data_IF_350978039676
#
_entry.id   IF_350978039676
#
_cell.length_a   1.000
_cell.length_b   1.000
_cell.length_c   1.000
_cell.angle_alpha   90.00
_cell.angle_beta   90.00
_cell.angle_gamma   90.00
#
_symmetry.space_group_name_H-M   'P 1'
#
loop_
_entity.id
_entity.type
_entity.pdbx_description
1 polymer ?
#
# COMPACT_ATOMS: atom_id res chain seq x y z
N UNK A 1 -7.84 -20.11 10.23
CA UNK A 1 -7.47 -18.79 10.39
C UNK A 1 -6.08 -18.74 10.27
N UNK A 2 -5.13 -19.76 10.75
CA UNK A 2 -3.77 -19.70 11.02
C UNK A 2 -2.89 -19.05 9.37
N UNK A 3 -3.45 -20.22 8.52
CA UNK A 3 -2.74 -20.39 6.79
C UNK A 3 -3.21 -18.80 6.13
N UNK A 4 -4.07 -18.53 6.41
CA UNK A 4 -4.16 -17.14 6.04
C UNK A 4 -3.03 -15.66 6.41
N UNK A 5 -2.55 -16.16 8.15
CA UNK A 5 -1.85 -15.50 8.65
C UNK A 5 -0.33 -15.46 8.21
N UNK A 6 -0.31 -17.08 8.02
CA UNK A 6 1.39 -17.53 6.91
C UNK A 6 1.38 -17.01 6.03
N UNK A 7 0.32 -17.32 5.57
CA UNK A 7 0.54 -16.65 3.66
C UNK A 7 0.98 -15.21 3.93
N UNK A 8 0.23 -14.50 4.58
CA UNK A 8 0.40 -12.63 4.65
C UNK A 8 1.53 -12.57 5.76
N UNK A 9 1.77 -13.68 6.25
CA UNK A 9 3.04 -13.29 7.28
C UNK A 9 4.41 -13.40 6.44
N UNK A 10 4.41 -14.05 5.55
CA UNK A 10 5.34 -14.28 4.98
C UNK A 10 5.82 -13.16 3.70
N UNK A 11 4.97 -12.46 3.60
CA UNK A 11 4.64 -11.21 2.77
C UNK A 11 4.92 -10.08 3.40
N UNK A 12 4.64 -10.40 4.87
CA UNK A 12 4.22 -8.92 5.46
C UNK A 12 4.50 -9.11 7.20
N UNK A 13 5.76 -8.60 7.57
CA UNK A 13 5.80 -8.37 9.02
C UNK A 13 4.46 -8.23 9.81
N UNK A 14 4.49 -8.55 10.66
CA UNK A 14 3.29 -8.01 11.45
C UNK A 14 2.98 -6.42 11.83
N UNK A 15 4.05 -5.52 11.98
CA UNK A 15 4.17 -3.84 11.69
C UNK A 15 3.92 -3.64 10.83
N UNK A 16 4.24 -4.41 9.60
CA UNK A 16 4.09 -3.55 7.88
C UNK A 16 2.85 -3.45 7.59
N UNK A 17 1.79 -4.94 8.04
CA UNK A 17 0.45 -4.79 7.34
C UNK A 17 -0.25 -3.95 7.59
N UNK A 18 -0.38 -3.43 8.95
CA UNK A 18 -1.46 -2.25 9.10
C UNK A 18 -1.45 -1.18 7.97
N UNK A 19 -0.47 -0.90 8.33
CA UNK A 19 0.32 0.29 7.08
C UNK A 19 0.41 -0.10 5.99
N UNK A 20 0.69 -1.09 5.10
CA UNK A 20 0.40 -1.37 3.47
C UNK A 20 -1.53 -1.53 3.37
N UNK A 21 -1.89 -1.80 4.72
CA UNK A 21 -3.93 -1.46 4.30
C UNK A 21 -3.73 -0.55 4.24
N UNK A 22 -3.57 0.98 5.22
CA UNK A 22 -3.48 1.94 5.04
C UNK A 22 -3.24 2.67 3.61
N UNK A 23 -2.36 2.79 3.18
CA UNK A 23 -1.46 3.05 2.02
C UNK A 23 -2.40 2.65 0.56
N UNK A 24 -2.87 1.34 0.96
CA UNK A 24 -3.79 0.55 -0.25
C UNK A 24 -5.13 0.95 -0.55
N UNK A 25 -5.74 1.28 0.93
CA UNK A 25 -6.80 2.04 0.89
C UNK A 25 -6.82 3.07 0.19
N UNK A 26 -5.70 4.56 0.69
CA UNK A 26 -6.10 5.55 0.59
C UNK A 26 -5.74 5.50 -1.20
N UNK A 27 -4.67 5.01 -1.96
CA UNK A 27 -4.52 4.91 -3.35
C UNK A 27 -6.33 4.15 -4.05
N UNK A 28 -6.41 3.12 -3.28
CA UNK A 28 -7.62 2.77 -4.01
C UNK A 28 -8.93 4.23 -3.92
N UNK A 29 -9.16 4.22 -2.62
CA UNK A 29 -10.00 5.90 -2.79
C UNK A 29 -10.03 6.95 -3.96
N UNK A 30 -8.45 7.29 -4.48
CA UNK A 30 -7.72 7.82 -5.49
C UNK A 30 -7.84 7.32 -6.55
N UNK A 31 -7.99 6.16 -6.84
CA UNK A 31 -7.84 5.06 -8.13
C UNK A 31 -9.23 5.25 -8.77
N UNK A 32 -9.18 5.77 -9.73
CA UNK A 32 -10.17 5.87 -11.15
C UNK A 32 -10.18 4.76 -12.03
N UNK A 33 -11.62 4.18 -12.85
CA UNK A 33 -11.56 3.32 -12.76
C UNK A 33 -10.76 2.84 -14.24
N UNK A 34 -10.16 3.56 -14.64
CA UNK A 34 -8.93 3.53 -15.91
C UNK A 34 -7.89 3.62 -15.58
N UNK A 35 -7.58 3.66 -13.89
CA UNK A 35 -6.25 3.21 -13.00
C UNK A 35 -5.70 2.54 -13.16
N UNK A 36 -4.23 2.07 -14.00
CA UNK A 36 -3.64 0.79 -14.09
C UNK A 36 -2.81 0.67 -12.65
N UNK A 37 -3.67 -0.72 -12.20
CA UNK A 37 -3.40 -0.56 -10.27
C UNK A 37 -2.03 -1.27 -10.10
N UNK A 38 -1.62 -1.91 -11.18
CA UNK A 38 -0.04 -2.09 -11.08
C UNK A 38 0.64 -0.74 -10.67
N UNK A 39 0.59 -0.03 -11.72
CA UNK A 39 1.54 1.25 -11.31
C UNK A 39 1.29 2.10 -10.10
N UNK A 40 0.26 1.53 -9.73
CA UNK A 40 -0.51 2.46 -8.62
C UNK A 40 0.27 1.48 -7.26
N UNK A 41 0.13 0.12 -7.34
CA UNK A 41 0.71 -0.62 -6.24
C UNK A 41 2.18 -0.57 -6.34
N UNK A 42 2.94 -0.17 -7.45
CA UNK A 42 4.26 0.26 -7.46
C UNK A 42 4.58 1.30 -6.54
N UNK A 43 4.41 2.55 -7.20
CA UNK A 43 4.14 3.57 -6.31
C UNK A 43 3.74 3.71 -4.73
N UNK A 44 2.55 2.83 -4.48
CA UNK A 44 2.36 2.54 -2.99
C UNK A 44 3.66 1.36 -2.17
N UNK A 45 4.15 1.06 -2.75
CA UNK A 45 5.34 -0.02 -2.46
C UNK A 45 6.63 0.99 -2.56
N UNK A 46 6.85 1.95 -3.20
CA UNK A 46 7.77 2.73 -3.21
C UNK A 46 7.75 3.60 -1.84
N UNK A 47 6.54 3.78 -1.73
CA UNK A 47 6.26 4.99 -0.87
C UNK A 47 6.56 4.01 1.04
N UNK A 48 6.20 3.00 0.30
CA UNK A 48 6.18 2.40 1.83
C UNK A 48 7.59 1.94 2.47
N UNK A 49 8.60 2.06 1.43
CA UNK A 49 9.92 1.47 1.51
C UNK A 49 10.91 2.56 1.51
N UNK A 50 10.64 3.98 1.40
CA UNK A 50 11.43 4.83 0.89
C UNK A 50 10.50 5.88 2.40
N UNK A 51 9.38 6.41 2.17
CA UNK A 51 9.05 7.74 2.72
C UNK A 51 8.81 7.15 3.94
N UNK A 52 8.40 6.10 4.67
CA UNK A 52 8.25 5.62 5.63
C UNK A 52 9.45 5.87 6.39
N UNK A 53 10.44 4.90 6.41
CA UNK A 53 12.16 4.80 7.14
C UNK A 53 12.45 6.48 7.20
N UNK A 54 12.43 7.05 6.06
CA UNK A 54 13.18 7.99 6.21
C UNK A 54 11.83 8.85 7.30
N UNK A 55 11.12 8.66 7.28
CA UNK A 55 10.18 9.73 8.02
C UNK A 55 10.18 9.11 9.94
N UNK A 56 10.33 8.20 9.88
CA UNK A 56 10.56 7.43 11.17
C UNK A 56 11.85 7.71 11.49
N UNK A 57 13.43 8.10 10.97
CA UNK A 57 14.09 8.31 10.90
C UNK A 57 14.17 9.81 11.33
N UNK A 58 13.47 10.69 10.57
CA UNK A 58 13.23 12.03 10.71
C UNK A 58 12.59 12.26 11.98
N UNK A 59 11.39 11.35 12.55
CA UNK A 59 10.91 11.92 13.84
C UNK A 59 11.60 11.63 15.18
N UNK A 60 12.31 10.52 15.28
CA UNK A 60 13.28 9.99 15.73
C UNK A 60 14.71 11.21 16.07
N UNK A 61 14.42 11.69 15.36
CA UNK A 61 16.07 13.37 15.49
C UNK A 61 16.75 12.65 15.28
N UNK A 62 16.79 11.74 13.91
CA UNK A 62 18.29 11.15 13.61
C UNK A 62 19.13 12.36 12.38
N UNK A 63 20.32 12.04 12.13
CA UNK A 63 21.13 12.99 11.31
C UNK A 63 20.80 13.07 10.28
N UNK A 64 20.63 13.67 9.43
CA UNK A 64 20.67 13.63 7.39
C UNK A 64 22.29 12.65 7.26
N UNK A 65 22.68 12.21 7.95
CA UNK A 65 23.78 11.15 7.15
C UNK A 65 23.46 10.23 7.52
N UNK A 66 22.65 9.71 8.84
CA UNK A 66 21.71 8.63 8.71
C UNK A 66 21.05 8.27 8.15
N UNK A 67 19.81 9.27 7.80
CA UNK A 67 19.16 9.11 6.71
C UNK A 67 19.52 8.54 5.13
N UNK A 68 20.70 9.21 4.78
CA UNK A 68 21.46 9.10 3.77
C UNK A 68 22.14 7.25 3.56
N UNK A 69 22.81 7.05 4.84
CA UNK A 69 23.13 5.58 5.08
C UNK A 69 22.22 4.81 5.00
N UNK A 70 20.75 4.68 5.80
CA UNK A 70 19.54 4.10 5.63
C UNK A 70 19.07 4.03 3.55
N UNK A 71 19.39 4.57 2.90
CA UNK A 71 18.88 4.88 1.64
C UNK A 71 19.94 3.90 1.11
N UNK A 72 21.55 4.54 1.30
CA UNK A 72 22.52 3.61 0.79
C UNK A 72 22.30 1.86 1.16
N UNK A 73 21.79 1.64 2.05
CA UNK A 73 21.74 0.61 2.86
C UNK A 73 20.17 -0.21 1.94
N UNK A 74 19.04 0.03 1.75
CA UNK A 74 18.11 0.22 1.11
C UNK A 74 18.78 -0.73 -0.63
N UNK A 75 19.68 0.28 -1.16
CA UNK A 75 20.18 0.17 -2.47
C UNK A 75 21.42 -1.34 -2.49
N UNK A 76 21.99 -1.66 -1.35
CA UNK A 76 22.41 -2.84 -1.17
C UNK A 76 21.97 -3.64 -0.72
N UNK A 77 20.96 -3.87 0.09
CA UNK A 77 20.20 -5.30 0.30
C UNK A 77 18.88 -5.48 -0.87
N UNK A 78 18.79 -4.53 -1.96
CA UNK A 78 17.79 -4.77 -2.66
C UNK A 78 17.56 -6.15 -3.61
N UNK A 79 18.38 -6.82 -4.08
CA UNK A 79 18.59 -8.17 -4.48
C UNK A 79 18.25 -8.80 -3.77
N UNK A 80 18.78 -8.86 -1.83
CA UNK A 80 18.73 -10.21 -1.43
C UNK A 80 17.03 -10.39 -0.72
N UNK A 81 16.46 -8.63 -0.97
CA UNK A 81 15.05 -8.51 -0.22
C UNK A 81 14.35 -8.78 -1.41
N UNK A 82 14.78 -9.03 -2.84
CA UNK A 82 13.79 -8.39 -3.88
C UNK A 82 12.51 -9.37 -4.28
N UNK A 83 12.46 -11.08 -3.76
CA UNK A 83 11.98 -11.54 -2.92
C UNK A 83 10.43 -11.21 -2.20
N UNK A 84 10.55 -10.72 -1.28
CA UNK A 84 9.82 -10.08 -0.39
C UNK A 84 9.58 -8.90 -0.73
N UNK A 85 9.76 -8.17 -1.89
CA UNK A 85 9.18 -7.05 -2.45
C UNK A 85 8.48 -7.29 -3.54
N UNK A 86 8.62 -7.96 -4.40
CA UNK A 86 7.57 -9.20 -5.25
C UNK A 86 6.11 -9.65 -4.35
N UNK A 87 6.63 -9.95 -3.30
CA UNK A 87 5.69 -10.96 -2.45
C UNK A 87 4.36 -9.31 -2.08
N UNK A 88 5.42 -8.24 -1.35
CA UNK A 88 4.35 -7.42 -1.13
C UNK A 88 3.56 -6.47 -1.84
N UNK A 89 4.51 -6.10 -3.55
CA UNK A 89 4.05 -5.75 -4.67
C UNK A 89 2.63 -6.13 -5.09
N UNK A 90 2.52 -7.97 -5.07
CA UNK A 90 1.58 -8.42 -5.70
C UNK A 90 0.65 -7.93 -3.97
N UNK A 91 0.73 -8.56 -2.59
CA UNK A 91 -0.21 -8.17 -1.91
C UNK A 91 -0.77 -6.75 -2.05
N UNK A 92 -0.21 -5.93 -2.61
CA UNK A 92 -0.52 -4.34 -2.82
C UNK A 92 -1.88 -4.84 -3.79
N UNK A 93 -0.93 -4.74 -4.54
CA UNK A 93 -2.43 -5.09 -6.31
C UNK A 93 -3.33 -5.47 -5.69
N UNK A 94 -3.62 -6.80 -4.88
CA UNK A 94 -4.53 -7.47 -4.39
C UNK A 94 -5.40 -6.25 -3.73
N UNK A 95 -4.49 -6.11 -2.64
CA UNK A 95 -5.53 -4.89 -1.57
C UNK A 95 -5.76 -3.76 -2.02
N UNK A 96 -5.58 -3.37 -3.44
CA UNK A 96 -5.93 -2.09 -3.69
C UNK A 96 -7.21 -2.53 -4.51
N UNK A 97 -7.19 -3.37 -5.47
CA UNK A 97 -8.01 -4.21 -6.56
C UNK A 97 -9.54 -4.52 -5.56
N UNK A 98 -9.10 -4.82 -4.23
CA UNK A 98 -10.02 -5.60 -3.38
C UNK A 98 -10.65 -3.87 -2.82
N UNK A 99 -9.98 -3.33 -2.43
CA UNK A 99 -10.89 -1.56 -2.05
C UNK A 99 -11.38 -1.15 -2.99
N UNK A 100 -11.05 -1.28 -4.06
CA UNK A 100 -11.74 -0.91 -5.64
C UNK A 100 -12.70 -1.35 -5.31
N UNK A 101 -12.79 -2.59 -5.94
CA UNK A 101 -13.99 -3.30 -5.84
C UNK A 101 -15.20 -3.34 -4.37
N UNK A 102 -14.45 -3.32 -3.49
CA UNK A 102 -15.18 -2.85 -2.22
C UNK A 102 -16.49 -1.72 -2.38
N UNK A 103 -15.56 -0.69 -2.72
CA UNK A 103 -16.12 0.67 -2.87
C UNK A 103 -16.63 0.82 -4.12
N UNK A 104 -16.65 0.21 -5.47
CA UNK A 104 -17.97 -0.13 -6.31
C UNK A 104 -18.93 -0.30 -6.08
N UNK A 105 -18.78 -2.12 -5.54
CA UNK A 105 -19.89 -2.46 -4.30
C UNK A 105 -20.62 -1.90 -3.72
N UNK A 106 -20.21 -1.16 -3.15
CA UNK A 106 -20.68 -0.08 -1.65
C UNK A 106 -21.49 1.24 -2.71
N UNK A 107 -21.38 1.53 -3.46
CA UNK A 107 -21.66 2.49 -4.43
C UNK A 107 -22.82 1.64 -5.31
N UNK A 108 -22.86 0.46 -5.65
CA UNK A 108 -23.69 -0.29 -6.32
C UNK A 108 -25.17 -0.46 -4.92
N UNK A 109 -24.59 -1.16 -4.07
CA UNK A 109 -25.96 -0.59 -2.91
C UNK A 109 -26.48 0.40 -1.93
N UNK A 110 -25.40 1.24 -1.99
CA UNK A 110 -25.60 3.03 -1.52
C UNK A 110 -27.16 3.73 -2.26
N UNK A 111 -28.01 4.11 -1.94
CA UNK A 111 -29.00 4.41 -2.69
C UNK A 111 -28.98 5.56 -3.74
N UNK A 112 -28.82 5.01 -4.95
CA UNK A 112 -28.85 6.45 -5.66
C UNK A 112 -29.88 7.41 -5.27
N UNK A 113 -29.52 9.00 -4.90
CA UNK A 113 -29.85 10.03 -4.48
C UNK A 113 -31.05 10.08 -5.69
N UNK A 114 -32.34 9.65 -5.78
CA UNK A 114 -33.10 10.32 -6.77
C UNK A 114 -32.88 11.79 -7.28
N UNK A 115 -32.98 11.52 -8.34
CA UNK A 115 -33.22 12.94 -9.08
C UNK A 115 -34.36 13.88 -8.64
N UNK A 116 -34.12 14.79 -7.99
CA UNK A 116 -35.56 15.46 -7.32
C UNK A 116 -36.05 15.70 -8.99
N UNK A 117 -37.32 15.42 -9.19
CA UNK A 117 -38.11 15.34 -9.87
C UNK A 117 -38.46 16.93 -10.01
N UNK A 118 -37.92 18.18 -10.46
CA UNK A 118 -38.30 19.11 -11.09
C UNK A 118 -39.91 19.12 -11.65
N UNK A 119 -40.57 19.27 -11.47
CA UNK A 119 -42.40 19.40 -11.63
C UNK A 119 -41.92 21.03 -12.30
#
# INVERSE_FOLDING_TARGET
MQDLQYIIGIGFTAADLPRAILIAFLFAMFAKKSTNIWLVAFYALVIDRTIWPITGMASSGADIQSIYASIAALFKTFLDDLGIYIVRYVGLVVMIKGFVWLRTSVNKFAPKKSKAAHA
#
